data_IF_205753905588
#
_entry.id   IF_205753905588
#
_cell.length_a   1.000
_cell.length_b   1.000
_cell.length_c   1.000
_cell.angle_alpha   90.00
_cell.angle_beta   90.00
_cell.angle_gamma   90.00
#
_symmetry.space_group_name_H-M   'P 1'
#
loop_
_entity.id
_entity.type
_entity.pdbx_description
1 polymer ?
#
# COMPACT_ATOMS: atom_id res chain seq x y z
N UNK A 1 -7.04 -2.34 9.59
CA UNK A 1 -5.68 -1.41 9.28
C UNK A 1 -6.52 -0.47 8.53
N UNK A 2 -5.73 0.94 8.52
CA UNK A 2 -5.84 2.11 7.57
C UNK A 2 -5.00 1.99 6.60
N UNK A 3 -4.96 2.36 5.28
CA UNK A 3 -4.11 2.47 4.41
C UNK A 3 -4.08 3.39 3.42
N UNK A 4 -3.26 4.32 3.68
CA UNK A 4 -3.01 5.39 2.62
C UNK A 4 -1.88 5.33 2.02
N UNK A 5 -1.96 5.22 0.34
CA UNK A 5 -1.25 5.37 -0.97
C UNK A 5 -1.22 6.84 -1.34
N UNK A 6 0.04 7.76 -1.30
CA UNK A 6 0.64 8.82 -1.84
C UNK A 6 1.11 8.50 -3.15
N UNK A 7 1.40 8.86 -4.37
CA UNK A 7 1.95 8.79 -5.20
C UNK A 7 2.49 10.19 -5.39
N UNK A 8 3.85 10.49 -6.36
CA UNK A 8 4.29 11.76 -6.60
C UNK A 8 5.21 11.57 -8.30
N UNK A 9 4.94 12.49 -8.94
CA UNK A 9 5.68 12.47 -10.52
C UNK A 9 4.95 11.19 -10.94
N UNK A 10 3.98 10.45 -10.28
CA UNK A 10 3.71 9.39 -11.43
C UNK A 10 2.30 8.75 -10.88
N UNK A 11 1.50 8.44 -12.08
CA UNK A 11 -0.17 8.08 -11.63
C UNK A 11 0.12 6.66 -11.23
N UNK A 12 -0.96 6.43 -10.41
CA UNK A 12 -1.23 5.14 -9.73
C UNK A 12 -1.53 4.45 -10.66
N UNK A 13 -0.99 3.08 -11.33
CA UNK A 13 -1.34 1.93 -12.15
C UNK A 13 -2.35 0.98 -11.50
N UNK A 14 -3.57 0.71 -11.87
CA UNK A 14 -4.14 -0.60 -11.88
C UNK A 14 -3.62 -1.87 -10.92
N UNK A 15 -2.51 -1.97 -11.30
CA UNK A 15 -1.49 -3.61 -11.35
C UNK A 15 -0.80 -2.76 -9.83
N UNK A 16 -0.35 -1.37 -9.19
CA UNK A 16 0.16 -1.69 -8.31
C UNK A 16 -0.93 -1.59 -6.97
N UNK A 17 -2.32 -0.72 -7.65
CA UNK A 17 -3.06 -0.80 -6.24
C UNK A 17 -3.39 -2.30 -5.99
N UNK A 18 -3.52 -3.30 -6.78
CA UNK A 18 -3.64 -4.46 -6.46
C UNK A 18 -2.66 -5.00 -5.73
N UNK A 19 -1.52 -4.91 -5.80
CA UNK A 19 -0.27 -5.72 -5.28
C UNK A 19 -0.10 -5.37 -3.97
N UNK A 20 -0.59 -3.85 -3.68
CA UNK A 20 -0.60 -3.24 -2.70
C UNK A 20 -2.20 -3.76 -1.28
N UNK A 21 -3.32 -3.84 -2.09
CA UNK A 21 -4.07 -4.56 -1.78
C UNK A 21 -3.77 -6.20 -0.99
N UNK A 22 -3.43 -7.09 -2.03
CA UNK A 22 -2.97 -7.94 -1.68
C UNK A 22 -1.79 -8.55 -0.68
N UNK A 23 -0.64 -7.52 -0.50
CA UNK A 23 -0.14 -7.61 0.81
C UNK A 23 -0.73 -6.73 2.11
N UNK A 24 -1.70 -6.13 1.94
CA UNK A 24 -2.31 -5.49 3.26
C UNK A 24 -3.78 -6.77 3.41
N UNK A 25 -3.74 -7.38 2.53
CA UNK A 25 -4.65 -8.93 3.05
C UNK A 25 -3.89 -10.04 3.65
N UNK A 26 -2.12 -9.80 3.37
CA UNK A 26 -1.24 -10.97 3.95
C UNK A 26 -1.36 -9.98 5.29
N UNK A 27 -0.80 -9.02 5.74
CA UNK A 27 -0.71 -8.65 7.13
C UNK A 27 -1.61 -8.56 7.93
N UNK A 28 -3.29 -8.27 7.71
CA UNK A 28 -4.62 -8.81 8.32
C UNK A 28 -4.54 -9.79 8.45
N UNK A 29 -4.03 -11.04 8.06
CA UNK A 29 -4.41 -12.28 8.27
C UNK A 29 -3.10 -12.97 8.85
N UNK A 30 -2.03 -12.39 8.52
CA UNK A 30 -0.56 -13.40 9.63
C UNK A 30 -0.67 -11.98 10.51
N UNK A 31 -0.91 -10.73 10.82
CA UNK A 31 0.27 -10.32 11.65
C UNK A 31 -1.35 -9.17 12.09
N UNK A 32 -2.55 -9.84 12.02
CA UNK A 32 -3.66 -8.82 12.98
C UNK A 32 -3.54 -7.91 14.21
N UNK A 33 -3.65 -6.84 14.37
CA UNK A 33 -3.42 -5.96 15.63
C UNK A 33 -1.97 -5.75 15.52
N UNK A 34 -1.00 -5.98 15.22
CA UNK A 34 0.60 -5.58 14.67
C UNK A 34 0.66 -4.40 14.15
N UNK A 35 -0.15 -4.60 13.08
CA UNK A 35 0.07 -3.26 12.05
C UNK A 35 -1.32 -2.27 11.95
N UNK A 36 -1.19 -1.19 12.23
CA UNK A 36 -2.65 -0.40 12.34
C UNK A 36 -2.68 0.42 11.67
N UNK A 37 -1.95 1.46 11.22
CA UNK A 37 -1.81 2.05 9.86
C UNK A 37 -0.64 1.87 8.89
N UNK A 38 -1.07 1.90 7.43
CA UNK A 38 0.05 1.66 6.77
C UNK A 38 0.10 2.42 5.80
N UNK A 39 0.79 3.28 5.72
CA UNK A 39 1.25 4.28 4.17
C UNK A 39 2.54 4.02 3.27
N UNK A 40 1.86 3.89 2.12
CA UNK A 40 2.93 3.70 0.91
C UNK A 40 2.95 4.85 -0.08
N UNK A 41 4.56 5.39 -0.13
CA UNK A 41 4.42 6.56 -0.83
C UNK A 41 5.18 5.76 -2.29
N UNK A 42 5.19 6.40 -3.71
CA UNK A 42 5.24 5.70 -5.03
C UNK A 42 5.81 7.35 -5.60
N UNK A 43 7.10 7.18 -5.53
CA UNK A 43 7.88 8.59 -6.46
C UNK A 43 8.50 8.01 -7.55
N UNK A 44 8.41 8.32 -8.96
CA UNK A 44 9.01 8.41 -9.87
C UNK A 44 10.29 9.42 -9.62
N UNK A 45 11.37 8.51 -9.44
CA UNK A 45 13.06 9.10 -9.27
C UNK A 45 13.48 9.65 -11.10
N UNK A 46 13.73 10.50 -11.78
CA UNK A 46 14.02 10.40 -13.30
C UNK A 46 15.35 10.56 -13.43
#
# INVERSE_FOLDING_TARGET
MDLKVETRNVELRKGWQKKIDEEKEKLIRHFANFVLHLRVSIEATA
#
